data_IF_589338999855
#
_entry.id   IF_589338999855
#
_cell.length_a   1.000
_cell.length_b   1.000
_cell.length_c   1.000
_cell.angle_alpha   90.00
_cell.angle_beta   90.00
_cell.angle_gamma   90.00
#
_symmetry.space_group_name_H-M   'P 1'
#
loop_
_entity.id
_entity.type
_entity.pdbx_description
1 polymer ?
#
# COMPACT_ATOMS: atom_id res chain seq x y z
N UNK A 1 22.01 -10.22 0.96
CA UNK A 1 21.90 -9.78 2.44
C UNK A 1 22.90 -8.64 2.58
N UNK A 2 22.83 -8.08 3.14
CA UNK A 2 24.48 -7.38 3.77
C UNK A 2 24.55 -7.57 5.43
N UNK A 3 25.90 -7.27 5.89
CA UNK A 3 26.09 -8.08 6.79
C UNK A 3 25.42 -7.16 8.12
N UNK A 4 25.22 -6.12 7.97
CA UNK A 4 24.66 -4.95 8.49
C UNK A 4 23.41 -5.42 8.65
N UNK A 5 22.95 -5.98 7.53
CA UNK A 5 21.23 -5.85 7.66
C UNK A 5 21.06 -7.49 8.67
N UNK A 6 21.71 -8.52 8.56
CA UNK A 6 21.36 -9.66 9.28
C UNK A 6 22.02 -9.35 10.89
N UNK A 7 22.64 -8.28 11.13
CA UNK A 7 23.04 -7.93 12.30
C UNK A 7 21.66 -7.18 12.63
N UNK A 8 20.92 -6.11 12.39
CA UNK A 8 19.57 -5.41 12.31
C UNK A 8 18.44 -6.51 13.09
N UNK A 9 18.87 -7.15 11.63
CA UNK A 9 17.64 -8.35 11.62
C UNK A 9 17.59 -9.33 13.26
N UNK A 10 19.21 -9.72 13.44
CA UNK A 10 19.47 -10.37 14.98
C UNK A 10 19.24 -9.59 16.01
N UNK A 11 19.49 -8.09 16.27
CA UNK A 11 19.43 -7.45 16.98
C UNK A 11 17.74 -7.42 17.27
N UNK A 12 16.49 -6.93 16.31
CA UNK A 12 15.33 -7.08 16.27
C UNK A 12 14.50 -8.01 16.58
N UNK A 13 14.80 -9.62 16.46
CA UNK A 13 14.48 -10.87 16.56
C UNK A 13 14.83 -11.06 18.54
N UNK A 14 16.70 -10.43 18.76
CA UNK A 14 16.75 -10.63 20.17
C UNK A 14 15.63 -9.46 20.98
N UNK A 15 15.56 -7.91 20.49
CA UNK A 15 15.10 -7.42 21.29
C UNK A 15 13.35 -8.06 21.47
N UNK A 16 12.58 -8.88 20.45
CA UNK A 16 11.62 -9.29 20.95
C UNK A 16 11.31 -10.69 21.65
N UNK A 17 12.70 -11.18 21.91
CA UNK A 17 12.67 -12.52 22.56
C UNK A 17 12.65 -13.84 21.90
N UNK A 18 12.86 -14.03 20.17
CA UNK A 18 12.04 -15.05 19.38
C UNK A 18 13.25 -15.03 18.65
N UNK A 19 13.53 -16.72 18.18
CA UNK A 19 14.34 -17.16 16.91
C UNK A 19 14.33 -16.21 15.76
N UNK A 20 15.13 -15.60 15.10
CA UNK A 20 15.43 -14.85 13.56
C UNK A 20 14.40 -15.64 13.02
N UNK A 21 14.40 -16.90 12.77
CA UNK A 21 13.27 -17.88 11.88
C UNK A 21 12.06 -17.13 12.26
N UNK A 22 11.63 -17.22 13.37
CA UNK A 22 10.18 -17.14 13.86
C UNK A 22 9.78 -15.70 13.36
N UNK A 23 10.83 -14.45 14.34
CA UNK A 23 10.43 -13.40 13.94
C UNK A 23 10.59 -12.76 12.13
N UNK A 24 10.88 -13.26 11.58
CA UNK A 24 11.12 -13.18 10.22
C UNK A 24 9.73 -13.96 9.10
N UNK A 25 9.30 -14.97 9.25
CA UNK A 25 8.23 -15.20 9.37
C UNK A 25 6.74 -14.55 10.19
N UNK A 26 7.05 -14.10 11.25
CA UNK A 26 6.07 -12.85 11.37
C UNK A 26 5.86 -11.67 10.90
N UNK A 27 7.01 -11.22 10.30
CA UNK A 27 7.34 -9.95 10.26
C UNK A 27 6.71 -9.96 8.18
N UNK A 28 7.37 -11.21 7.91
CA UNK A 28 6.68 -11.56 6.45
C UNK A 28 5.19 -11.44 6.64
N UNK A 29 4.05 -11.93 7.61
CA UNK A 29 2.96 -11.76 7.53
C UNK A 29 2.19 -10.72 8.02
N UNK A 30 3.15 -9.84 8.71
CA UNK A 30 2.39 -8.74 8.71
C UNK A 30 2.82 -7.38 7.27
N UNK A 31 3.85 -8.15 6.90
CA UNK A 31 3.77 -7.24 5.82
C UNK A 31 2.98 -7.58 4.63
N UNK A 32 2.60 -8.69 4.28
CA UNK A 32 1.29 -9.28 3.35
C UNK A 32 -0.02 -8.64 3.99
N UNK A 33 0.06 -8.63 5.62
CA UNK A 33 -1.52 -8.64 5.88
C UNK A 33 -1.42 -6.41 5.21
N UNK A 34 -0.32 -6.12 5.70
CA UNK A 34 -0.65 -4.70 5.21
C UNK A 34 -0.70 -4.07 3.82
N UNK A 35 -0.20 -5.04 2.90
CA UNK A 35 -0.24 -5.12 1.37
C UNK A 35 -1.34 -5.33 1.09
N UNK A 36 -1.95 -6.48 1.75
CA UNK A 36 -3.98 -7.29 1.28
C UNK A 36 -4.59 -5.68 2.01
N UNK A 37 -4.50 -5.07 2.63
CA UNK A 37 -4.76 -3.97 3.36
C UNK A 37 -4.72 -2.87 2.24
N UNK A 38 -3.60 -2.37 1.91
CA UNK A 38 -3.56 -1.49 0.83
C UNK A 38 -4.25 -1.84 -0.76
N UNK A 39 -4.06 -3.17 -0.77
CA UNK A 39 -5.25 -3.38 -2.12
C UNK A 39 -6.63 -3.40 -1.70
N UNK A 40 -6.98 -3.52 -0.73
CA UNK A 40 -8.34 -3.22 -0.52
C UNK A 40 -8.88 -2.18 -0.17
N UNK A 41 -7.68 -1.38 0.07
CA UNK A 41 -8.36 0.36 0.31
C UNK A 41 -8.33 1.08 -1.29
N UNK A 42 -7.71 0.58 -1.95
CA UNK A 42 -7.12 0.95 -3.69
C UNK A 42 -8.57 0.47 -4.01
N UNK A 43 -9.26 -0.59 -3.96
CA UNK A 43 -10.41 -1.35 -4.49
C UNK A 43 -11.76 -0.86 -4.04
N UNK A 44 -11.63 -0.02 -2.56
CA UNK A 44 -12.97 0.71 -2.37
C UNK A 44 -12.75 1.93 -2.77
N UNK A 45 -11.72 2.45 -2.79
CA UNK A 45 -11.23 4.26 -3.78
C UNK A 45 -11.88 4.09 -4.93
N UNK A 46 -11.42 3.28 -5.85
CA UNK A 46 -12.43 3.12 -7.09
C UNK A 46 -13.75 2.70 -7.36
N UNK A 47 -14.64 2.34 -6.16
CA UNK A 47 -15.46 1.95 -6.07
C UNK A 47 -16.18 2.89 -6.05
N UNK A 48 -16.24 3.92 -5.16
CA UNK A 48 -16.56 5.73 -4.62
C UNK A 48 -16.47 5.75 -5.81
N UNK A 49 -15.38 6.27 -6.42
CA UNK A 49 -15.01 6.82 -7.96
C UNK A 49 -16.23 6.50 -8.68
N UNK A 50 -16.41 5.48 -9.01
CA UNK A 50 -17.23 4.67 -9.98
C UNK A 50 -18.58 5.39 -9.75
N UNK A 51 -19.26 4.87 -8.56
CA UNK A 51 -20.64 5.37 -8.07
C UNK A 51 -20.58 6.48 -7.95
N UNK A 52 -19.83 7.43 -7.92
CA UNK A 52 -20.33 8.85 -8.08
C UNK A 52 -19.94 9.42 -9.99
N UNK A 53 -19.02 9.03 -10.13
CA UNK A 53 -19.18 9.15 -11.44
C UNK A 53 -20.73 8.87 -11.98
N UNK A 54 -21.48 7.45 -11.75
CA UNK A 54 -22.81 7.11 -12.03
C UNK A 54 -23.44 7.69 -11.76
N UNK A 55 -23.81 8.33 -10.55
CA UNK A 55 -24.43 9.46 -10.22
C UNK A 55 -24.33 10.87 -10.84
N UNK A 56 -23.23 11.62 -11.08
CA UNK A 56 -23.24 12.62 -11.09
C UNK A 56 -22.33 13.06 -12.38
N UNK A 57 -21.96 11.72 -13.68
CA UNK A 57 -21.00 12.26 -14.23
C UNK A 57 -19.57 12.23 -14.00
N UNK A 58 -18.77 12.34 -15.34
CA UNK A 58 -17.23 11.95 -14.90
C UNK A 58 -16.86 13.11 -13.89
N UNK A 59 -16.13 13.09 -13.39
CA UNK A 59 -15.45 14.28 -12.11
C UNK A 59 -14.97 14.89 -13.48
N UNK A 60 -14.53 16.04 -13.04
CA UNK A 60 -13.69 17.28 -13.51
C UNK A 60 -12.12 16.68 -13.32
N UNK A 61 -11.68 16.81 -14.20
CA UNK A 61 -9.90 16.73 -14.66
C UNK A 61 -9.18 16.68 -13.32
N UNK A 62 -9.58 17.99 -12.81
CA UNK A 62 -8.69 18.62 -11.82
C UNK A 62 -9.04 18.25 -10.22
N UNK A 63 -10.08 17.71 -10.60
CA UNK A 63 -10.61 16.42 -9.28
C UNK A 63 -10.35 15.54 -9.15
N UNK A 64 -10.05 15.13 -10.35
CA UNK A 64 -9.49 13.56 -10.53
C UNK A 64 -7.67 13.82 -10.10
N UNK A 65 -7.04 15.07 -10.82
CA UNK A 65 -5.74 14.80 -10.67
C UNK A 65 -5.31 15.09 -8.92
N UNK A 66 -5.92 15.75 -8.27
CA UNK A 66 -6.03 15.93 -6.71
C UNK A 66 -6.84 14.34 -5.87
N UNK A 67 -7.18 13.82 -6.82
CA UNK A 67 -7.46 12.88 -6.02
C UNK A 67 -6.03 11.36 -6.25
N UNK A 68 -5.80 11.81 -7.44
CA UNK A 68 -4.68 10.98 -7.84
C UNK A 68 -3.36 11.30 -6.91
N UNK A 69 -2.98 12.55 -6.52
CA UNK A 69 -2.31 13.05 -5.79
C UNK A 69 -2.28 12.88 -4.48
N UNK A 70 -3.40 12.90 -3.72
CA UNK A 70 -3.88 12.22 -2.72
C UNK A 70 -3.53 10.59 -2.23
N UNK A 71 -4.02 9.77 -3.15
CA UNK A 71 -3.43 8.63 -3.43
C UNK A 71 -2.19 7.65 -3.37
N UNK A 72 -1.04 8.77 -4.38
CA UNK A 72 0.33 8.39 -4.40
C UNK A 72 0.75 8.82 -2.88
N UNK A 73 0.30 9.84 -2.39
CA UNK A 73 0.68 10.24 -0.84
C UNK A 73 0.27 9.47 -0.08
N UNK A 74 -0.67 8.82 -0.01
CA UNK A 74 -0.89 7.57 0.44
C UNK A 74 -0.34 6.33 0.31
N UNK A 75 0.33 6.16 -0.38
CA UNK A 75 1.21 4.79 -0.54
C UNK A 75 0.16 3.87 -1.26
N UNK A 76 -1.40 4.38 -1.53
CA UNK A 76 -2.19 3.78 -2.25
C UNK A 76 -2.02 3.35 -4.04
N UNK A 77 -1.17 4.07 -4.63
CA UNK A 77 -1.06 4.36 -6.12
C UNK A 77 0.35 4.20 -6.67
N UNK A 78 0.87 3.46 -6.56
CA UNK A 78 1.88 3.87 -7.79
C UNK A 78 2.25 4.66 -9.50
N UNK A 79 3.07 5.10 -9.27
CA UNK A 79 3.46 6.55 -10.19
C UNK A 79 2.69 5.65 -12.00
N UNK A 80 2.95 4.74 -11.79
CA UNK A 80 2.70 3.95 -13.24
C UNK A 80 1.31 3.22 -13.76
N UNK A 81 0.31 3.03 -12.63
CA UNK A 81 -0.51 2.28 -12.40
C UNK A 81 -1.75 2.57 -12.58
N UNK A 82 -2.00 4.15 -12.89
CA UNK A 82 -3.46 4.44 -13.43
C UNK A 82 -3.69 4.32 -15.07
N UNK A 83 -4.80 4.42 -15.27
CA UNK A 83 -5.37 4.10 -16.73
C UNK A 83 -5.69 5.90 -17.02
N UNK A 84 -4.93 6.29 -17.72
CA UNK A 84 -5.06 7.71 -18.71
C UNK A 84 -6.83 7.67 -19.10
N UNK A 85 -7.86 8.23 -19.16
CA UNK A 85 -9.09 7.89 -19.43
C UNK A 85 -8.82 8.21 -21.24
N UNK A 86 -9.05 7.82 -22.07
CA UNK A 86 -9.37 8.23 -23.39
C UNK A 86 -10.61 8.77 -23.52
#
# INVERSE_FOLDING_TARGET
MTPEIEETIKAAAAEEGKPVSAWLAEAAVEKAHLAALQAAGRAAARELVAEYESLHGALPEQSRQRAREFLMEAGLLEHDTWPEAG
#
